data_IF_559566095857
#
_entry.id   IF_559566095857
#
_cell.length_a   1.000
_cell.length_b   1.000
_cell.length_c   1.000
_cell.angle_alpha   90.00
_cell.angle_beta   90.00
_cell.angle_gamma   90.00
#
_symmetry.space_group_name_H-M   'P 1'
#
loop_
_entity.id
_entity.type
_entity.pdbx_description
1 polymer ?
#
# COMPACT_ATOMS: atom_id res chain seq x y z
N UNK A 1 1.79 -1.09 5.13
CA UNK A 1 1.47 -0.74 4.14
C UNK A 1 0.22 -0.92 3.62
N UNK A 2 -0.37 -1.85 2.99
CA UNK A 2 -1.52 -2.12 2.23
C UNK A 2 -2.96 -1.81 3.24
N UNK A 3 -2.86 -1.03 4.37
CA UNK A 3 -3.97 -0.56 4.95
C UNK A 3 -3.64 0.95 4.78
N UNK A 4 -2.31 1.54 4.69
CA UNK A 4 -2.54 3.15 4.03
C UNK A 4 -2.49 3.45 2.61
N UNK A 5 -2.17 1.90 1.55
CA UNK A 5 -2.37 2.62 0.64
C UNK A 5 -4.11 2.04 0.25
N UNK A 6 -4.75 1.35 0.59
CA UNK A 6 -6.21 1.31 0.70
C UNK A 6 -6.85 2.48 1.20
N UNK A 7 -6.28 3.53 2.32
CA UNK A 7 -7.11 4.14 3.00
C UNK A 7 -6.92 5.39 2.54
N UNK A 8 -5.71 5.87 1.64
CA UNK A 8 -5.13 7.13 0.94
C UNK A 8 -5.98 6.42 -0.61
N UNK A 9 -6.09 5.56 -1.22
CA UNK A 9 -6.91 5.67 -2.60
C UNK A 9 -8.39 6.07 -2.02
N UNK A 10 -8.63 5.21 -0.82
CA UNK A 10 -10.37 5.94 -0.65
C UNK A 10 -10.53 7.34 -0.21
N UNK A 11 -9.72 7.93 0.32
CA UNK A 11 -9.81 9.69 1.04
C UNK A 11 -9.25 9.97 -0.63
N UNK A 12 -8.97 9.27 -1.74
CA UNK A 12 -8.42 10.24 -3.05
C UNK A 12 -9.96 9.67 -3.86
N UNK A 13 -11.00 9.34 -3.40
CA UNK A 13 -12.33 8.98 -4.06
C UNK A 13 -11.99 8.04 -5.12
N UNK A 14 -10.38 7.07 -5.36
CA UNK A 14 -10.41 6.36 -6.76
C UNK A 14 -10.86 4.73 -6.19
N UNK A 15 -11.06 4.45 -7.12
CA UNK A 15 -11.49 2.76 -7.47
C UNK A 15 -10.36 1.75 -7.50
N UNK A 16 -10.73 1.14 -7.29
CA UNK A 16 -9.47 0.08 -7.49
C UNK A 16 -9.00 -0.23 -9.26
N UNK A 17 -9.80 -0.15 -10.25
CA UNK A 17 -10.19 0.09 -11.36
C UNK A 17 -9.05 0.94 -11.86
N UNK A 18 -9.77 2.33 -11.46
CA UNK A 18 -8.94 3.46 -11.49
C UNK A 18 -7.33 3.63 -11.25
N UNK A 19 -6.96 2.51 -10.46
CA UNK A 19 -5.21 2.90 -9.96
C UNK A 19 -5.12 1.48 -10.36
N UNK A 20 -5.73 0.52 -11.03
CA UNK A 20 -4.89 -0.50 -11.74
C UNK A 20 -4.70 0.30 -13.60
N UNK A 21 -5.21 0.59 -13.52
CA UNK A 21 -5.67 1.56 -15.22
C UNK A 21 -4.23 2.23 -15.25
N UNK A 22 -4.32 2.93 -14.41
CA UNK A 22 -3.42 3.70 -14.73
C UNK A 22 -1.51 3.17 -14.28
N UNK A 23 -1.90 2.09 -13.45
CA UNK A 23 -0.76 1.16 -13.51
C UNK A 23 -0.33 0.51 -14.60
N UNK A 24 -1.58 -0.04 -15.94
CA UNK A 24 -1.50 -1.03 -16.73
C UNK A 24 -1.94 -2.71 -15.92
N UNK A 25 -2.37 -2.46 -14.76
CA UNK A 25 -2.74 -3.75 -14.13
C UNK A 25 -4.24 -4.07 -14.05
N UNK A 26 -4.33 -5.69 -13.78
CA UNK A 26 -5.71 -5.79 -13.50
C UNK A 26 -6.35 -5.68 -11.86
N UNK A 27 -7.21 -4.93 -12.10
CA UNK A 27 -8.26 -4.71 -10.99
C UNK A 27 -7.87 -5.59 -9.60
N UNK A 28 -7.84 -7.06 -10.18
CA UNK A 28 -7.92 -8.03 -8.94
C UNK A 28 -5.86 -7.96 -8.36
N UNK A 29 -5.24 -7.40 -9.19
CA UNK A 29 -4.22 -7.29 -8.55
C UNK A 29 -4.00 -6.49 -7.46
N UNK A 30 -4.64 -4.97 -7.57
CA UNK A 30 -4.93 -4.03 -6.42
C UNK A 30 -5.60 -4.52 -5.59
N UNK A 31 -6.85 -5.70 -5.38
CA UNK A 31 -7.54 -6.15 -4.50
C UNK A 31 -6.88 -6.74 -3.58
N UNK A 32 -5.91 -7.80 -4.29
CA UNK A 32 -4.62 -8.74 -3.75
C UNK A 32 -4.15 -7.78 -2.74
N UNK A 33 -3.34 -7.06 -3.67
CA UNK A 33 -2.66 -5.82 -2.57
C UNK A 33 -3.25 -5.40 -1.22
N UNK A 34 -4.42 -4.51 -1.54
CA UNK A 34 -5.09 -4.16 -0.09
C UNK A 34 -5.65 -5.04 0.53
N UNK A 35 -5.37 -6.60 0.51
CA UNK A 35 -5.82 -7.41 1.27
C UNK A 35 -4.57 -7.98 1.88
N UNK A 36 -3.54 -7.78 1.25
CA UNK A 36 -2.06 -8.36 1.57
C UNK A 36 -2.06 -9.72 1.33
N UNK A 37 -2.71 -10.34 0.21
CA UNK A 37 -2.66 -11.62 -0.31
C UNK A 37 -1.00 -11.62 -1.43
N UNK A 38 -1.06 -10.13 -1.87
CA UNK A 38 -0.10 -9.62 -2.53
C UNK A 38 1.28 -8.71 -1.89
N UNK A 39 2.48 -9.07 -1.88
CA UNK A 39 3.41 -7.96 -1.58
C UNK A 39 3.43 -6.87 -2.99
N UNK A 40 3.65 -5.94 -2.02
CA UNK A 40 3.84 -4.65 -3.22
C UNK A 40 5.64 -4.44 -3.04
N UNK A 41 6.49 -4.35 -4.52
CA UNK A 41 7.93 -4.28 -4.06
C UNK A 41 8.13 -2.64 -4.23
N UNK A 42 8.90 -2.13 -4.33
CA UNK A 42 9.43 -0.97 -4.25
C UNK A 42 9.08 0.16 -5.30
N UNK A 43 8.89 -0.40 -6.39
CA UNK A 43 8.94 -0.02 -7.75
C UNK A 43 6.82 0.07 -8.25
N UNK A 44 6.54 -1.06 -7.84
CA UNK A 44 5.43 -1.26 -7.73
C UNK A 44 4.44 0.05 -6.69
N UNK A 45 5.10 0.30 -5.64
CA UNK A 45 4.78 0.76 -4.77
C UNK A 45 4.81 2.51 -5.22
N UNK A 46 5.79 2.48 -6.04
CA UNK A 46 5.75 4.11 -6.74
C UNK A 46 5.14 4.57 -7.42
N UNK A 47 4.87 3.25 -8.73
CA UNK A 47 4.33 3.31 -9.59
C UNK A 47 2.59 3.58 -8.59
N UNK A 48 1.90 2.94 -7.96
CA UNK A 48 0.83 3.09 -7.07
C UNK A 48 0.83 4.43 -6.12
N UNK A 49 1.85 4.82 -5.74
CA UNK A 49 1.92 6.66 -5.37
C UNK A 49 1.66 7.33 -6.91
N UNK A 50 2.28 7.57 -8.13
CA UNK A 50 2.33 8.15 -9.13
C UNK A 50 0.70 7.72 -9.15
N UNK A 51 0.10 7.41 -9.64
CA UNK A 51 -1.66 6.32 -9.89
C UNK A 51 -2.45 7.04 -8.97
N UNK A 52 -2.01 7.43 -7.55
CA UNK A 52 -2.89 7.78 -6.81
C UNK A 52 -2.62 9.26 -6.96
N UNK A 53 -1.90 10.14 -7.60
CA UNK A 53 -1.19 11.64 -7.73
C UNK A 53 -0.55 12.25 -6.39
N UNK A 54 -0.08 11.28 -5.64
CA UNK A 54 1.26 11.26 -4.59
C UNK A 54 2.42 11.13 -5.15
N UNK A 55 3.38 11.99 -4.10
CA UNK A 55 4.54 11.73 -4.17
C UNK A 55 5.35 10.50 -3.30
N UNK A 56 6.09 9.29 -3.92
CA UNK A 56 6.22 8.61 -3.33
C UNK A 56 6.45 8.20 -1.87
N UNK A 57 7.74 9.69 -1.29
CA UNK A 57 8.04 9.83 -0.23
C UNK A 57 6.53 10.59 0.54
N UNK A 58 5.87 11.04 0.20
CA UNK A 58 4.72 11.73 0.98
C UNK A 58 3.73 9.75 1.73
N UNK A 59 3.92 9.63 0.51
CA UNK A 59 3.09 7.87 0.41
C UNK A 59 3.80 6.70 1.60
N UNK A 60 4.98 7.13 1.48
CA UNK A 60 6.10 6.44 2.73
C UNK A 60 6.01 7.04 3.66
N UNK A 61 5.75 8.76 3.86
CA UNK A 61 5.98 8.60 5.31
C UNK A 61 4.55 8.32 5.77
N UNK A 62 3.68 8.28 5.08
CA UNK A 62 1.88 7.61 5.74
C UNK A 62 2.23 6.14 6.19
N UNK A 63 3.13 5.19 5.52
CA UNK A 63 3.26 4.05 5.77
C UNK A 63 4.24 4.11 6.85
N UNK A 64 5.16 4.82 7.05
CA UNK A 64 5.63 4.82 8.42
C UNK A 64 5.31 5.37 9.64
N UNK A 65 4.11 6.27 9.40
CA UNK A 65 3.35 6.54 10.55
C UNK A 65 2.69 5.50 11.02
N UNK A 66 2.25 4.49 10.25
CA UNK A 66 1.28 3.50 10.26
C UNK A 66 1.97 2.07 10.96
N UNK A 67 3.25 1.69 10.64
CA UNK A 67 3.55 1.41 10.92
C UNK A 67 4.14 1.07 12.77
N UNK A 68 3.18 -0.26 12.87
CA UNK A 68 3.17 -0.23 14.34
C UNK A 68 4.35 -1.64 14.30
N UNK A 69 5.09 -0.94 15.49
CA UNK A 69 6.36 -1.71 15.43
C UNK A 69 5.34 -3.57 15.93
N UNK A 70 6.34 -4.14 15.44
CA UNK A 70 5.88 -6.00 16.06
C UNK A 70 6.34 -5.62 17.29
N UNK A 71 5.82 -5.42 18.64
CA UNK A 71 5.67 -6.03 19.71
C UNK A 71 6.94 -7.08 19.88
N UNK A 72 7.59 -7.22 20.38
CA UNK A 72 8.99 -7.85 20.80
C UNK A 72 8.62 -9.07 20.80
N UNK A 73 8.90 -10.14 19.85
CA UNK A 73 8.94 -11.73 19.83
C UNK A 73 9.52 -11.26 21.51
N UNK A 74 8.71 -12.29 21.87
CA UNK A 74 9.03 -12.68 23.68
C UNK A 74 10.06 -13.78 23.53
N UNK A 75 11.14 -13.10 23.79
CA UNK A 75 12.18 -14.35 24.10
C UNK A 75 12.81 -14.91 24.88
N UNK A 76 12.03 -14.59 26.27
CA UNK A 76 11.77 -15.68 27.64
C UNK A 76 11.16 -16.48 27.62
N UNK A 77 11.46 -17.74 27.03
CA UNK A 77 11.01 -18.79 26.91
C UNK A 77 12.16 -19.61 26.01
N UNK A 78 13.12 -19.84 27.01
CA UNK A 78 13.89 -21.25 26.98
C UNK A 78 14.99 -20.82 27.48
#
# INVERSE_FOLDING_TARGET
MRQTLRQERKRLGLTQAAVAEACRWEQSVIAKIEQGERRVDVVEFIWMAEAMRLKPERLFRLVLKNLRKPEGTDESRH
#
